data_IF_814010686490
#
_entry.id   IF_814010686490
#
_cell.length_a   1.000
_cell.length_b   1.000
_cell.length_c   1.000
_cell.angle_alpha   90.00
_cell.angle_beta   90.00
_cell.angle_gamma   90.00
#
_symmetry.space_group_name_H-M   'P 1'
#
loop_
_entity.id
_entity.type
_entity.pdbx_description
1 polymer ?
#
# COMPACT_ATOMS: atom_id res chain seq x y z
N UNK A 1 -4.91 12.01 26.15
CA UNK A 1 -4.15 11.94 25.10
C UNK A 1 -3.56 10.60 24.42
N UNK A 2 -3.22 9.64 25.32
CA UNK A 2 -2.43 8.31 24.80
C UNK A 2 -4.05 7.49 24.64
N UNK A 3 -5.15 7.89 25.11
CA UNK A 3 -6.51 6.83 24.66
C UNK A 3 -6.80 7.41 23.58
N UNK A 4 -6.78 8.59 22.94
CA UNK A 4 -6.64 8.27 21.68
C UNK A 4 -5.80 8.20 20.47
N UNK A 5 -4.78 8.23 20.74
CA UNK A 5 -3.73 7.85 19.91
C UNK A 5 -3.95 6.21 20.06
N UNK A 6 -4.51 5.40 21.20
CA UNK A 6 -4.40 3.89 21.00
C UNK A 6 -5.52 3.58 20.23
N UNK A 7 -6.70 4.22 20.17
CA UNK A 7 -7.90 4.35 19.33
C UNK A 7 -7.63 4.63 18.15
N UNK A 8 -6.62 5.30 17.21
CA UNK A 8 -6.41 5.74 16.33
C UNK A 8 -5.66 4.39 15.80
N UNK A 9 -4.50 4.36 16.29
CA UNK A 9 -3.66 3.36 16.13
C UNK A 9 -4.65 1.94 15.89
N UNK A 10 -5.62 1.72 17.03
CA UNK A 10 -6.13 0.04 16.54
C UNK A 10 -7.02 0.06 15.21
N UNK A 11 -7.63 1.19 14.89
CA UNK A 11 -8.83 1.77 13.56
C UNK A 11 -7.77 1.06 12.68
N UNK A 12 -6.64 1.96 12.55
CA UNK A 12 -6.04 2.28 11.60
C UNK A 12 -5.55 0.36 11.29
N UNK A 13 -4.75 0.04 12.12
CA UNK A 13 -4.71 -0.99 12.24
C UNK A 13 -5.27 -2.01 11.93
N UNK A 14 -6.70 -2.32 12.18
CA UNK A 14 -7.42 -3.27 12.22
C UNK A 14 -7.87 -2.69 10.63
N UNK A 15 -8.30 -1.59 10.44
CA UNK A 15 -8.66 -1.34 8.36
C UNK A 15 -7.40 -1.82 8.02
N UNK A 16 -6.14 -1.35 8.28
CA UNK A 16 -4.95 -2.35 7.02
C UNK A 16 -4.85 -4.06 7.18
N UNK A 17 -5.01 -3.92 7.98
CA UNK A 17 -4.85 -5.73 8.36
C UNK A 17 -6.22 -6.21 7.70
N UNK A 18 -7.74 -6.00 7.99
CA UNK A 18 -8.87 -6.14 6.76
C UNK A 18 -8.28 -6.01 5.55
N UNK A 19 -7.43 -4.65 4.77
CA UNK A 19 -7.29 -4.48 3.67
C UNK A 19 -6.32 -5.50 2.94
N UNK A 20 -5.34 -6.04 3.89
CA UNK A 20 -3.93 -6.41 3.52
C UNK A 20 -4.43 -7.97 3.44
N UNK A 21 -5.64 -8.71 4.39
CA UNK A 21 -5.84 -9.96 4.26
C UNK A 21 -6.57 -10.38 3.15
N UNK A 22 -7.59 -9.08 2.59
CA UNK A 22 -8.40 -9.30 1.52
C UNK A 22 -7.45 -9.46 0.11
N UNK A 23 -6.55 -8.44 -0.15
CA UNK A 23 -6.10 -8.07 -1.16
C UNK A 23 -4.63 -9.09 -1.58
N UNK A 24 -4.62 -9.62 -0.15
CA UNK A 24 -2.90 -10.32 -0.19
C UNK A 24 -3.43 -12.09 -0.59
N UNK A 25 -5.00 -12.54 0.13
CA UNK A 25 -5.58 -13.89 -0.05
C UNK A 25 -5.53 -13.65 -1.60
N UNK A 26 -6.51 -12.77 -2.26
CA UNK A 26 -6.85 -12.46 -3.58
C UNK A 26 -5.59 -12.86 -4.47
N UNK A 27 -4.56 -11.74 -4.51
CA UNK A 27 -3.39 -11.95 -5.12
C UNK A 27 -2.99 -13.25 -5.07
N UNK A 28 -2.49 -14.02 -3.96
CA UNK A 28 -1.75 -15.05 -3.54
C UNK A 28 -2.65 -16.56 -4.09
N UNK A 29 -3.81 -16.50 -4.05
CA UNK A 29 -5.10 -17.02 -4.89
C UNK A 29 -4.96 -17.03 -6.36
N UNK A 30 -4.30 -16.14 -7.22
CA UNK A 30 -3.98 -15.30 -8.39
C UNK A 30 -3.09 -15.58 -8.59
N UNK A 31 -2.44 -15.79 -7.71
CA UNK A 31 -0.77 -16.17 -8.11
C UNK A 31 -0.33 -17.96 -8.53
N UNK A 32 -1.22 -18.45 -7.29
CA UNK A 32 -0.95 -19.92 -7.25
C UNK A 32 -2.17 -20.70 -8.76
N UNK A 33 -2.81 -20.14 -8.54
CA UNK A 33 -3.63 -20.88 -9.91
C UNK A 33 -3.92 -20.19 -10.88
N UNK A 34 -3.26 -18.82 -11.33
CA UNK A 34 -3.42 -18.12 -12.72
C UNK A 34 -2.05 -18.59 -13.32
N UNK A 35 -2.24 -19.39 -14.59
CA UNK A 35 -0.99 -19.29 -15.53
C UNK A 35 -1.09 -18.24 -16.89
N UNK A 36 -1.44 -17.09 -16.08
CA UNK A 36 -0.84 -15.23 -17.18
C UNK A 36 0.50 -15.16 -16.91
N UNK A 37 0.43 -14.37 -18.13
CA UNK A 37 2.26 -13.77 -18.68
C UNK A 37 2.82 -12.83 -18.15
N UNK A 38 1.72 -12.17 -16.98
CA UNK A 38 2.00 -10.89 -16.05
C UNK A 38 2.43 -11.48 -14.79
N UNK A 39 2.01 -12.84 -14.06
CA UNK A 39 2.77 -13.24 -12.64
C UNK A 39 4.17 -13.30 -12.41
N UNK A 40 5.20 -13.54 -12.84
CA UNK A 40 6.74 -12.94 -12.73
C UNK A 40 6.69 -11.22 -12.27
N UNK A 41 6.01 -10.58 -13.21
CA UNK A 41 5.91 -9.17 -13.19
C UNK A 41 5.10 -8.85 -11.74
N UNK A 42 3.98 -9.16 -11.62
CA UNK A 42 3.15 -9.40 -9.73
C UNK A 42 4.01 -10.13 -9.04
N UNK A 43 4.32 -11.22 -9.20
CA UNK A 43 5.39 -11.51 -8.00
C UNK A 43 6.46 -10.90 -7.47
N UNK A 44 6.98 -10.34 -8.41
CA UNK A 44 8.47 -9.46 -8.55
C UNK A 44 7.67 -7.72 -7.94
N UNK A 45 6.72 -7.39 -8.28
CA UNK A 45 6.21 -6.53 -7.33
C UNK A 45 5.79 -6.24 -6.40
N UNK A 46 5.33 -7.67 -5.49
CA UNK A 46 4.95 -7.75 -4.29
C UNK A 46 6.19 -8.11 -3.29
N UNK A 47 7.01 -8.89 -4.09
CA UNK A 47 8.55 -8.87 -3.41
C UNK A 47 9.24 -7.95 -3.62
N UNK A 48 9.36 -7.36 -4.08
CA UNK A 48 10.22 -5.43 -4.18
C UNK A 48 10.27 -4.71 -2.39
N UNK A 49 9.20 -4.51 -2.02
CA UNK A 49 8.83 -3.87 -1.19
C UNK A 49 9.56 -4.67 0.08
N UNK A 50 9.20 -5.94 -0.11
CA UNK A 50 9.88 -6.58 1.12
C UNK A 50 11.63 -7.04 1.23
N UNK A 51 12.05 -7.11 -0.38
CA UNK A 51 13.60 -6.78 -0.46
C UNK A 51 14.01 -5.68 -0.26
N UNK A 52 13.34 -4.37 -0.15
CA UNK A 52 13.59 -3.19 -0.09
C UNK A 52 13.91 -2.57 1.45
N UNK A 53 14.87 -2.02 1.96
CA UNK A 53 14.79 -1.50 2.87
C UNK A 53 13.07 -0.56 3.84
N UNK A 54 13.09 -0.10 4.60
CA UNK A 54 11.59 0.23 5.02
C UNK A 54 11.93 1.50 5.03
N UNK A 55 12.87 2.17 4.78
CA UNK A 55 13.15 3.83 4.64
C UNK A 55 13.17 4.11 3.17
N UNK A 56 13.42 3.51 2.13
CA UNK A 56 13.58 3.64 0.69
C UNK A 56 12.20 2.98 0.45
N UNK A 57 11.21 1.87 0.91
CA UNK A 57 9.62 2.28 0.59
C UNK A 57 9.05 3.00 1.08
N UNK A 58 9.44 3.71 2.25
CA UNK A 58 8.94 5.20 3.43
C UNK A 58 8.95 6.11 2.09
N UNK A 59 10.17 6.55 1.75
CA UNK A 59 10.66 7.44 0.48
C UNK A 59 9.71 7.07 -1.01
N UNK A 60 9.26 5.98 -1.38
CA UNK A 60 8.66 5.99 -2.00
C UNK A 60 7.10 5.86 -1.84
N UNK A 61 6.88 5.68 -0.64
CA UNK A 61 5.29 6.31 -0.42
C UNK A 61 5.00 7.76 -0.48
N UNK A 62 6.00 8.93 -0.18
CA UNK A 62 6.21 10.46 -0.35
C UNK A 62 6.09 10.74 -1.54
N UNK A 63 7.17 10.22 -2.25
CA UNK A 63 7.22 10.06 -3.79
C UNK A 63 5.77 9.88 -4.38
N UNK A 64 4.90 9.14 -4.40
CA UNK A 64 3.95 8.32 -4.95
C UNK A 64 2.81 9.64 -4.62
N UNK A 65 2.34 9.68 -2.94
CA UNK A 65 1.51 10.29 -2.45
C UNK A 65 1.49 11.72 -1.92
N UNK A 66 2.91 12.36 -2.25
CA UNK A 66 3.44 13.46 -1.33
C UNK A 66 2.95 14.71 -2.90
N UNK A 67 2.47 15.58 -2.06
CA UNK A 67 1.51 17.01 -3.27
C UNK A 67 2.18 16.80 -4.63
N UNK A 68 3.05 16.56 -4.99
CA UNK A 68 3.49 16.55 -6.08
C UNK A 68 3.88 15.17 -6.84
N UNK A 69 3.35 14.11 -5.88
CA UNK A 69 3.47 12.54 -6.68
C UNK A 69 2.65 12.36 -7.55
N UNK A 70 2.87 10.92 -8.35
CA UNK A 70 1.98 10.76 -9.39
C UNK A 70 0.45 10.39 -8.86
N UNK A 71 0.15 10.11 -7.12
CA UNK A 71 -1.22 10.13 -7.25
C UNK A 71 -1.33 11.52 -6.39
N UNK A 72 -0.88 12.04 -5.63
CA UNK A 72 -1.01 13.14 -4.74
C UNK A 72 -1.27 14.62 -5.85
N UNK A 73 -0.73 14.56 -7.09
CA UNK A 73 -0.66 15.40 -7.62
C UNK A 73 -2.30 15.87 -8.74
N UNK A 74 -2.87 14.59 -8.69
CA UNK A 74 -4.11 14.79 -9.13
C UNK A 74 -5.54 14.32 -8.08
N UNK A 75 -4.79 13.76 -7.24
CA UNK A 75 -5.51 13.62 -5.87
C UNK A 75 -5.69 15.29 -5.11
N UNK A 76 -4.44 15.82 -4.93
CA UNK A 76 -4.79 17.49 -5.08
C UNK A 76 -5.70 18.52 -6.30
N UNK A 77 -5.58 18.13 -7.18
CA UNK A 77 -5.91 18.76 -8.14
C UNK A 77 -7.50 18.00 -8.46
N UNK A 78 -8.15 17.62 -7.58
CA UNK A 78 -9.91 16.97 -7.35
C UNK A 78 -10.13 17.08 -6.58
N UNK A 79 -9.66 17.33 -5.25
CA UNK A 79 -9.29 17.21 -3.58
C UNK A 79 -9.16 18.82 -2.89
N UNK A 80 -8.29 19.54 -3.41
CA UNK A 80 -7.95 21.08 -2.79
C UNK A 80 -6.83 20.70 -1.47
N UNK A 81 -6.59 19.07 -0.85
CA UNK A 81 -6.51 19.22 -0.15
C UNK A 81 -4.96 19.46 0.10
N UNK A 82 -4.90 20.68 1.00
CA UNK A 82 -3.74 20.80 1.57
C UNK A 82 -2.91 20.82 2.72
#
# INVERSE_FOLDING_TARGET
>A
MAWAALKLSLTVALFATGVVVVSGTAFGWLLARGRFRGRELLDALLMLPLVLPPTVTGYYLIVLLGRRGVFGAPLHGLTGWS
#
